data_IF_119339200630
#
_entry.id   IF_119339200630
#
_cell.length_a   1.000
_cell.length_b   1.000
_cell.length_c   1.000
_cell.angle_alpha   90.00
_cell.angle_beta   90.00
_cell.angle_gamma   90.00
#
_symmetry.space_group_name_H-M   'P 1'
#
loop_
_entity.id
_entity.type
_entity.pdbx_description
1 polymer ?
#
# COMPACT_ATOMS: atom_id res chain seq x y z
N UNK A 1 13.45 -42.30 3.26
CA UNK A 1 12.31 -41.30 4.14
C UNK A 1 11.09 -41.20 4.84
N UNK A 2 11.34 -41.13 5.47
CA UNK A 2 10.33 -40.99 6.88
C UNK A 2 8.74 -40.63 6.34
N UNK A 3 8.06 -40.89 6.65
CA UNK A 3 6.48 -40.50 6.67
C UNK A 3 6.82 -38.38 7.04
N UNK A 4 7.27 -38.15 8.23
CA UNK A 4 7.74 -37.18 8.72
C UNK A 4 8.37 -35.99 7.94
N UNK A 5 9.69 -36.93 7.58
CA UNK A 5 10.26 -35.99 6.87
C UNK A 5 10.14 -35.53 5.20
N UNK A 6 9.03 -36.37 4.76
CA UNK A 6 8.58 -36.25 3.37
C UNK A 6 7.63 -34.67 3.63
N UNK A 7 6.59 -34.65 4.91
CA UNK A 7 5.77 -33.56 4.96
C UNK A 7 6.22 -32.28 4.98
N UNK A 8 7.31 -32.46 6.28
CA UNK A 8 8.35 -31.15 6.51
C UNK A 8 9.08 -30.51 5.29
N UNK A 9 10.07 -31.49 4.32
CA UNK A 9 9.79 -31.21 2.83
C UNK A 9 9.28 -30.46 2.26
N UNK A 10 8.09 -30.82 2.12
CA UNK A 10 7.04 -30.71 1.59
C UNK A 10 6.21 -29.12 1.89
N UNK A 11 6.44 -28.86 3.33
CA UNK A 11 6.03 -27.78 4.01
C UNK A 11 7.21 -26.72 3.57
N UNK A 12 8.52 -27.32 3.70
CA UNK A 12 9.52 -26.05 3.04
C UNK A 12 9.04 -25.26 1.81
N UNK A 13 9.06 -26.76 0.60
CA UNK A 13 9.28 -26.33 -0.78
C UNK A 13 7.62 -25.05 -1.00
N UNK A 14 6.42 -25.90 0.18
CA UNK A 14 5.38 -24.57 -0.22
C UNK A 14 5.81 -23.58 0.54
N UNK A 15 6.49 -23.26 1.23
CA UNK A 15 6.48 -21.94 1.89
C UNK A 15 8.12 -21.04 1.11
N UNK A 16 9.10 -21.52 0.16
CA UNK A 16 9.47 -21.03 -0.85
C UNK A 16 8.33 -20.60 -1.76
N UNK A 17 7.99 -21.41 -2.42
CA UNK A 17 6.85 -21.05 -3.63
C UNK A 17 6.10 -19.75 -2.94
N UNK A 18 5.24 -19.88 -1.56
CA UNK A 18 5.16 -18.52 -1.16
C UNK A 18 5.67 -17.09 -1.25
N UNK A 19 7.22 -17.45 -0.57
CA UNK A 19 7.78 -16.28 -0.53
C UNK A 19 8.12 -15.71 -1.95
N UNK A 20 8.46 -16.46 -2.56
CA UNK A 20 8.74 -15.87 -3.77
C UNK A 20 7.60 -15.11 -4.47
N UNK A 21 6.15 -15.90 -4.28
CA UNK A 21 4.91 -15.05 -4.62
C UNK A 21 4.73 -13.68 -3.79
N UNK A 22 5.37 -14.00 -2.52
CA UNK A 22 4.50 -13.06 -2.04
C UNK A 22 6.00 -11.62 -2.03
N UNK A 23 6.82 -12.03 -2.83
CA UNK A 23 8.17 -10.99 -2.89
C UNK A 23 7.67 -10.06 -4.86
N UNK A 24 7.09 -11.17 -5.90
CA UNK A 24 6.67 -10.79 -6.88
C UNK A 24 5.57 -9.94 -6.73
N UNK A 25 4.90 -10.28 -6.16
CA UNK A 25 3.69 -9.63 -5.49
C UNK A 25 3.49 -7.78 -4.99
N UNK A 26 4.71 -8.01 -3.87
CA UNK A 26 5.65 -6.53 -3.41
C UNK A 26 5.97 -6.06 -4.84
N UNK A 27 6.52 -6.77 -5.59
CA UNK A 27 7.47 -5.81 -6.48
C UNK A 27 6.49 -5.46 -7.73
N UNK A 28 4.84 -6.03 -7.97
CA UNK A 28 3.89 -5.79 -8.50
C UNK A 28 3.27 -4.54 -7.74
N UNK A 29 2.89 -4.20 -6.79
CA UNK A 29 2.55 -3.84 -5.54
C UNK A 29 3.52 -2.50 -5.74
N UNK A 30 4.44 -2.41 -5.69
CA UNK A 30 5.28 -0.68 -5.59
C UNK A 30 4.99 -0.32 -6.91
N UNK A 31 5.33 -0.80 -8.06
CA UNK A 31 5.52 -0.54 -9.74
C UNK A 31 4.20 0.35 -9.60
N UNK A 32 2.31 -0.43 -9.25
CA UNK A 32 1.08 -0.15 -9.23
C UNK A 32 0.96 1.41 -8.32
N UNK A 33 1.68 1.30 -7.37
CA UNK A 33 2.01 2.28 -6.76
C UNK A 33 2.76 3.99 -7.27
N UNK A 34 3.75 3.55 -7.57
CA UNK A 34 4.47 4.48 -8.36
C UNK A 34 3.62 5.02 -9.31
N UNK A 35 3.30 3.96 -10.73
CA UNK A 35 2.04 4.78 -11.20
C UNK A 35 1.10 5.24 -11.14
N UNK A 36 0.46 5.35 -9.79
CA UNK A 36 -0.51 5.61 -9.33
C UNK A 36 0.02 6.80 -8.84
N UNK A 37 0.86 7.17 -8.19
CA UNK A 37 1.44 8.73 -8.03
C UNK A 37 1.31 9.79 -9.41
N UNK A 38 2.04 9.02 -10.29
CA UNK A 38 2.39 9.73 -11.54
C UNK A 38 0.77 9.72 -11.85
N UNK A 39 -0.40 9.15 -12.37
CA UNK A 39 -1.59 9.46 -12.97
C UNK A 39 -2.23 10.46 -11.92
N UNK A 40 -1.94 10.57 -10.44
CA UNK A 40 -2.57 11.75 -9.74
C UNK A 40 -1.85 12.69 -9.96
N UNK A 41 -0.44 13.19 -10.01
CA UNK A 41 0.05 13.89 -10.39
C UNK A 41 -0.06 14.88 -12.32
N UNK A 42 -0.27 14.05 -12.91
CA UNK A 42 -0.71 14.42 -14.08
C UNK A 42 -2.57 14.84 -14.13
N UNK A 43 -2.99 14.13 -13.13
CA UNK A 43 -4.13 14.63 -13.34
C UNK A 43 -4.23 16.06 -12.55
N UNK A 44 -3.64 16.34 -11.51
CA UNK A 44 -3.48 17.82 -10.73
C UNK A 44 -2.93 18.72 -11.36
N UNK A 45 -1.60 18.38 -12.74
CA UNK A 45 -1.47 19.32 -13.92
C UNK A 45 -2.16 19.75 -14.96
N UNK A 46 -3.17 18.77 -15.77
CA UNK A 46 -3.90 18.74 -15.92
C UNK A 46 -4.99 20.21 -15.53
N UNK A 47 -5.49 19.50 -14.42
CA UNK A 47 -6.81 20.73 -13.92
C UNK A 47 -6.17 21.95 -13.63
N UNK A 48 -5.17 22.30 -12.81
CA UNK A 48 -4.26 23.14 -12.99
C UNK A 48 -4.13 24.07 -14.19
N UNK A 49 -3.76 23.38 -15.69
CA UNK A 49 -3.65 24.25 -16.78
C UNK A 49 -4.89 24.50 -17.42
N UNK A 50 -5.94 23.90 -16.52
CA UNK A 50 -7.56 24.20 -17.16
C UNK A 50 -8.10 25.63 -16.56
N UNK A 51 -7.07 26.08 -15.56
CA UNK A 51 -7.25 26.57 -14.31
C UNK A 51 -9.08 26.46 -13.73
N UNK A 52 -9.30 24.86 -13.24
CA UNK A 52 -10.01 24.18 -12.68
C UNK A 52 -10.09 24.42 -11.08
N UNK A 53 -10.35 26.01 -10.55
CA UNK A 53 -10.22 26.22 -9.04
C UNK A 53 -11.75 25.95 -8.03
N UNK A 54 -12.21 24.52 -8.66
CA UNK A 54 -13.04 23.99 -8.16
C UNK A 54 -12.43 23.49 -6.46
N UNK A 55 -12.59 24.16 -5.48
CA UNK A 55 -12.42 23.51 -3.67
C UNK A 55 -13.10 21.89 -3.83
N UNK A 56 -14.19 21.22 -4.49
CA UNK A 56 -15.29 20.78 -4.65
C UNK A 56 -14.22 19.60 -5.47
N UNK A 57 -13.49 19.78 -6.37
CA UNK A 57 -13.22 19.18 -7.35
C UNK A 57 -11.51 18.25 -6.33
N UNK A 58 -10.70 18.98 -5.51
CA UNK A 58 -9.93 18.71 -4.73
C UNK A 58 -10.42 18.17 -3.86
N UNK A 59 -11.18 18.02 -3.24
CA UNK A 59 -11.99 17.02 -2.38
C UNK A 59 -12.48 15.89 -3.07
N UNK A 60 -13.12 15.79 -4.13
CA UNK A 60 -13.34 14.72 -4.65
C UNK A 60 -12.34 13.67 -4.98
N UNK A 61 -11.21 14.13 -6.10
CA UNK A 61 -10.33 13.47 -6.12
C UNK A 61 -9.33 12.35 -5.22
N UNK A 62 -9.50 12.73 -4.04
CA UNK A 62 -9.23 11.79 -3.33
C UNK A 62 -9.59 10.40 -2.59
N UNK A 63 -10.96 11.07 -2.54
CA UNK A 63 -12.15 10.01 -2.50
C UNK A 63 -12.42 8.98 -3.54
N UNK A 64 -12.11 9.60 -4.76
CA UNK A 64 -12.00 8.73 -6.05
C UNK A 64 -11.35 7.83 -6.49
N UNK A 65 -9.95 8.50 -6.20
CA UNK A 65 -8.97 7.75 -6.48
C UNK A 65 -8.14 6.94 -5.23
N UNK A 66 -8.57 7.14 -4.48
CA UNK A 66 -7.88 6.18 -3.01
C UNK A 66 -8.86 4.88 -2.36
N UNK A 67 -10.41 5.40 -2.75
CA UNK A 67 -10.81 3.82 -2.30
C UNK A 67 -10.47 2.57 -2.95
N UNK A 68 -10.46 2.73 -4.69
CA UNK A 68 -10.12 1.50 -5.46
C UNK A 68 -8.81 1.29 -5.36
N UNK A 69 -7.65 2.31 -4.36
CA UNK A 69 -6.21 1.55 -4.19
C UNK A 69 -6.20 1.03 -2.63
N UNK A 70 -6.81 1.50 -1.92
CA UNK A 70 -6.96 0.46 -0.17
C UNK A 70 -7.66 -0.63 -0.72
N UNK A 71 -8.68 -0.73 -1.76
CA UNK A 71 -9.77 -1.68 -1.52
C UNK A 71 -8.68 -3.04 -2.59
N UNK A 72 -7.63 -2.41 -3.01
CA UNK A 72 -6.52 -3.39 -4.03
C UNK A 72 -5.70 -3.58 -2.69
N UNK A 73 -5.41 -2.99 -1.91
CA UNK A 73 -4.36 -3.03 -1.10
C UNK A 73 -5.02 -4.42 -0.30
N UNK A 74 -5.92 -3.98 0.22
CA UNK A 74 -6.58 -5.34 1.33
C UNK A 74 -6.73 -6.23 0.55
N UNK A 75 -7.66 -6.50 -0.77
CA UNK A 75 -7.57 -7.49 -1.45
C UNK A 75 -6.59 -8.16 -1.32
N UNK A 76 -5.18 -7.54 -1.90
CA UNK A 76 -4.13 -8.28 -2.09
C UNK A 76 -3.49 -9.58 -1.18
N UNK A 77 -2.87 -8.32 0.02
CA UNK A 77 -2.36 -9.13 0.86
C UNK A 77 -3.22 -10.11 1.78
N UNK A 78 -4.47 -9.59 1.61
CA UNK A 78 -5.78 -10.81 2.60
C UNK A 78 -5.30 -12.10 1.62
N UNK A 79 -5.50 -11.82 0.41
CA UNK A 79 -5.22 -13.51 -0.37
C UNK A 79 -4.21 -13.84 -0.30
N UNK A 80 -3.14 -13.19 -0.23
CA UNK A 80 -1.61 -14.05 -0.04
C UNK A 80 -1.30 -14.40 1.38
N UNK A 81 -2.43 -13.57 2.52
CA UNK A 81 -1.94 -14.26 3.74
C UNK A 81 -2.87 -15.09 4.30
N UNK A 82 -4.33 -15.42 3.22
CA UNK A 82 -5.06 -17.03 3.26
C UNK A 82 -4.47 -17.76 2.56
N UNK A 83 -3.50 -17.43 1.54
CA UNK A 83 -2.90 -18.75 0.66
C UNK A 83 -1.88 -19.29 1.51
N UNK A 84 -1.16 -18.78 2.59
CA UNK A 84 -0.16 -18.85 3.30
C UNK A 84 -0.57 -19.65 4.76
N UNK A 85 -1.63 -19.02 5.16
CA UNK A 85 -2.31 -19.97 6.55
C UNK A 85 -2.83 -20.98 6.43
N UNK A 86 -3.50 -21.36 4.89
CA UNK A 86 -3.51 -22.79 4.25
C UNK A 86 -3.02 -23.61 4.01
N UNK A 87 -1.54 -23.24 3.65
CA UNK A 87 -0.03 -24.03 3.51
C UNK A 87 0.19 -24.18 4.92
N UNK A 88 0.02 -23.72 5.66
CA UNK A 88 0.39 -23.98 7.28
C UNK A 88 -0.12 -24.89 8.11
N UNK A 89 -1.55 -25.21 7.15
CA UNK A 89 -2.80 -26.05 8.28
C UNK A 89 -3.01 -25.12 9.63
N UNK A 90 -3.15 -23.31 9.48
CA UNK A 90 -4.32 -22.88 10.44
C UNK A 90 -4.70 -22.14 10.23
N UNK A 91 -6.35 -22.64 10.91
CA UNK A 91 -7.05 -22.47 10.44
C UNK A 91 -7.17 -20.50 10.79
N UNK A 92 -7.71 -19.75 9.87
CA UNK A 92 -7.02 -18.45 10.19
C UNK A 92 -8.21 -17.97 10.61
N UNK A 93 -8.19 -17.55 11.88
CA UNK A 93 -8.86 -16.20 12.72
C UNK A 93 -9.47 -15.25 11.77
N UNK A 94 -10.81 -15.33 11.23
CA UNK A 94 -11.18 -15.11 10.12
C UNK A 94 -10.66 -13.26 9.85
N UNK A 95 -10.43 -13.25 8.30
CA UNK A 95 -9.91 -12.39 8.10
C UNK A 95 -10.92 -10.55 8.16
N UNK A 96 -12.08 -10.96 9.04
CA UNK A 96 -12.61 -10.01 9.92
C UNK A 96 -11.99 -8.59 10.59
N UNK A 97 -10.56 -9.08 10.98
CA UNK A 97 -9.86 -7.75 11.31
C UNK A 97 -9.29 -6.63 10.31
N UNK A 98 -9.22 -7.55 9.64
CA UNK A 98 -8.35 -6.43 8.16
C UNK A 98 -9.75 -5.77 7.43
N UNK A 99 -10.73 -6.87 7.26
CA UNK A 99 -12.03 -5.98 6.92
C UNK A 99 -12.84 -5.05 8.13
N UNK A 100 -12.51 -5.05 9.23
CA UNK A 100 -13.29 -3.93 10.23
C UNK A 100 -12.32 -2.71 10.06
N UNK A 101 -10.68 -2.87 9.95
CA UNK A 101 -10.02 -2.23 9.95
C UNK A 101 -10.33 -1.24 8.54
N UNK A 102 -10.55 -1.58 7.73
CA UNK A 102 -10.87 -1.20 6.09
C UNK A 102 -12.06 -0.39 6.52
N UNK A 103 -13.05 -0.95 6.90
CA UNK A 103 -14.15 -0.40 6.87
C UNK A 103 -14.26 0.81 7.67
N UNK A 104 -13.86 0.87 8.75
CA UNK A 104 -13.61 1.52 9.74
C UNK A 104 -12.91 2.98 8.99
N UNK A 105 -11.75 2.53 8.51
CA UNK A 105 -10.63 3.25 7.73
C UNK A 105 -11.63 4.20 6.53
N UNK A 106 -12.53 4.00 5.64
CA UNK A 106 -13.50 3.98 5.11
C UNK A 106 -14.51 5.07 5.76
N UNK A 107 -15.08 4.57 6.70
CA UNK A 107 -16.18 5.06 7.35
C UNK A 107 -15.44 6.49 7.36
N UNK A 108 -14.44 6.36 8.43
CA UNK A 108 -13.63 7.34 8.81
C UNK A 108 -13.41 8.78 7.76
N UNK A 109 -13.03 8.31 6.54
CA UNK A 109 -12.68 9.02 5.29
C UNK A 109 -13.75 9.91 5.02
N UNK A 110 -15.13 9.09 4.86
CA UNK A 110 -16.59 9.55 4.89
C UNK A 110 -16.63 10.89 5.46
N UNK A 111 -16.34 10.37 7.21
CA UNK A 111 -17.03 11.61 8.34
C UNK A 111 -16.06 12.66 7.77
N UNK A 112 -14.71 12.46 7.46
CA UNK A 112 -14.05 13.83 7.36
C UNK A 112 -14.86 14.13 5.90
N UNK A 113 -14.56 13.66 5.08
CA UNK A 113 -15.48 14.15 4.27
C UNK A 113 -16.52 14.83 4.27
N UNK A 114 -17.77 14.64 5.22
CA UNK A 114 -19.01 15.01 5.04
C UNK A 114 -18.18 16.43 6.49
N UNK A 115 -17.73 16.54 7.42
CA UNK A 115 -17.19 17.42 8.61
C UNK A 115 -16.69 18.74 7.64
N UNK A 116 -16.21 18.10 6.49
CA UNK A 116 -14.94 19.25 5.86
C UNK A 116 -16.21 20.47 4.74
N UNK A 117 -17.04 19.11 4.06
CA UNK A 117 -18.41 19.92 3.24
C UNK A 117 -18.96 20.82 4.54
N UNK A 118 -19.06 20.94 5.67
CA UNK A 118 -19.91 21.36 6.54
C UNK A 118 -19.07 22.37 7.12
N UNK A 119 -17.81 22.35 7.04
CA UNK A 119 -16.97 23.42 7.88
C UNK A 119 -15.93 24.13 7.42
N UNK A 120 -16.19 23.71 5.81
CA UNK A 120 -15.43 24.73 4.41
C UNK A 120 -14.09 24.83 4.92
N UNK A 121 -13.39 23.75 6.17
CA UNK A 121 -12.04 23.32 6.11
C UNK A 121 -11.26 22.70 5.02
N UNK A 122 -11.28 22.88 3.62
CA UNK A 122 -10.79 22.15 2.76
C UNK A 122 -9.13 21.53 3.20
N UNK A 123 -8.68 22.43 3.13
CA UNK A 123 -7.24 22.03 3.14
C UNK A 123 -6.86 21.07 4.16
N UNK A 124 -6.81 21.54 5.82
CA UNK A 124 -6.78 20.81 6.38
C UNK A 124 -7.17 19.07 6.43
N UNK A 125 -8.53 18.69 6.11
CA UNK A 125 -9.15 18.08 5.83
C UNK A 125 -7.93 16.85 4.57
N UNK A 126 -7.14 17.63 3.27
CA UNK A 126 -6.95 17.32 2.40
C UNK A 126 -5.41 16.88 2.74
N UNK A 127 -4.71 17.65 3.90
CA UNK A 127 -3.55 17.34 4.38
C UNK A 127 -3.94 15.67 5.51
N UNK A 128 -5.15 15.73 6.53
CA UNK A 128 -5.08 14.23 6.90
C UNK A 128 -5.63 13.22 6.61
N UNK A 129 -6.42 13.41 5.21
CA UNK A 129 -6.58 12.59 4.15
C UNK A 129 -5.50 11.74 3.93
N UNK A 130 -4.24 12.67 3.50
CA UNK A 130 -3.34 11.60 2.90
C UNK A 130 -2.28 11.20 3.67
N UNK A 131 -2.24 11.76 4.91
CA UNK A 131 -1.72 11.69 6.31
C UNK A 131 -2.05 10.05 6.77
N UNK A 132 -3.57 10.16 7.03
CA UNK A 132 -4.01 8.59 7.25
C UNK A 132 -4.00 7.20 6.34
N UNK A 133 -4.30 8.03 5.22
CA UNK A 133 -4.12 6.77 3.99
C UNK A 133 -2.46 6.33 4.32
N UNK A 134 -1.71 7.21 3.76
CA UNK A 134 -0.41 7.16 4.10
C UNK A 134 0.20 5.69 5.14
N UNK A 135 -0.56 6.53 6.21
CA UNK A 135 0.02 5.43 7.13
C UNK A 135 -1.16 4.03 7.38
N UNK A 136 -2.09 4.09 6.83
CA UNK A 136 -2.52 3.10 6.44
C UNK A 136 -1.69 2.02 5.37
N UNK A 137 -1.27 2.59 4.21
CA UNK A 137 -0.35 2.08 3.50
C UNK A 137 1.00 1.00 4.11
N UNK A 138 1.86 2.18 4.78
CA UNK A 138 2.81 1.67 5.37
C UNK A 138 2.43 1.12 6.65
N UNK A 139 1.60 0.73 7.38
CA UNK A 139 0.98 -0.51 8.17
C UNK A 139 0.76 -1.65 7.47
N UNK A 140 0.14 -1.41 6.33
CA UNK A 140 -0.31 -3.18 5.51
C UNK A 140 0.95 -3.24 4.73
N UNK A 141 2.05 -2.60 4.58
CA UNK A 141 3.17 -3.05 4.09
C UNK A 141 3.79 -3.84 5.36
N UNK A 142 4.29 -3.00 6.59
CA UNK A 142 4.46 -3.45 7.94
C UNK A 142 4.00 -4.69 8.17
N UNK A 143 2.79 -5.15 8.52
CA UNK A 143 2.51 -6.14 8.74
C UNK A 143 2.77 -7.04 7.74
N UNK A 144 2.42 -7.14 6.16
CA UNK A 144 3.25 -7.87 5.25
C UNK A 144 4.67 -7.93 5.68
N UNK A 145 5.31 -7.21 6.02
CA UNK A 145 6.61 -7.92 5.89
C UNK A 145 7.25 -8.08 7.60
N UNK A 146 7.10 -7.66 8.51
CA UNK A 146 7.60 -7.87 9.91
C UNK A 146 6.55 -8.70 10.44
N UNK A 147 5.39 -9.00 10.25
CA UNK A 147 4.25 -9.34 11.05
C UNK A 147 5.39 -10.83 11.62
N UNK A 148 4.40 -11.85 12.80
CA UNK A 148 5.05 -12.80 13.02
C UNK A 148 4.76 -14.19 11.77
N UNK A 149 4.12 -13.90 11.44
CA UNK A 149 3.47 -14.62 9.69
C UNK A 149 4.23 -13.82 8.85
N UNK A 150 5.37 -13.17 8.55
CA UNK A 150 6.07 -12.66 7.44
C UNK A 150 5.73 -13.52 6.07
N UNK A 151 5.30 -12.97 5.31
CA UNK A 151 5.17 -13.09 3.91
C UNK A 151 6.21 -13.54 2.76
N UNK A 152 7.18 -12.21 3.27
CA UNK A 152 8.50 -11.97 2.84
C UNK A 152 9.63 -11.81 3.55
N UNK A 153 10.80 -12.15 3.50
CA UNK A 153 11.99 -11.33 4.12
C UNK A 153 11.91 -9.95 4.05
N UNK A 154 12.22 -8.89 4.56
CA UNK A 154 12.32 -7.31 4.57
C UNK A 154 13.61 -7.30 3.85
N UNK A 155 13.78 -6.68 3.35
CA UNK A 155 14.70 -5.49 2.45
C UNK A 155 15.12 -4.31 2.98
N UNK A 156 16.35 -3.36 2.84
CA UNK A 156 16.10 -2.37 2.70
C UNK A 156 15.55 -0.87 1.94
N UNK A 157 15.15 -2.12 0.11
CA UNK A 157 14.16 -1.15 -0.42
C UNK A 157 12.78 -0.55 0.03
N UNK A 158 12.46 -2.14 0.85
CA UNK A 158 11.15 -1.94 1.67
C UNK A 158 11.44 -1.32 2.72
N UNK A 159 12.45 -0.93 3.35
CA UNK A 159 12.11 -0.03 4.37
C UNK A 159 11.98 1.69 3.48
N UNK A 160 13.47 1.70 2.87
CA UNK A 160 12.98 3.42 2.13
C UNK A 160 11.33 3.34 1.64
N UNK A 161 11.05 2.78 0.86
CA UNK A 161 9.82 2.79 0.34
C UNK A 161 8.44 3.09 1.12
N UNK A 162 8.83 2.18 3.04
CA UNK A 162 7.76 2.43 3.32
C UNK A 162 7.96 4.35 4.41
N UNK A 163 9.17 4.41 4.83
CA UNK A 163 9.89 5.39 4.88
C UNK A 163 9.42 6.86 4.09
N UNK A 164 9.68 6.35 2.76
CA UNK A 164 9.29 7.90 2.03
C UNK A 164 7.88 7.86 1.51
N UNK A 165 7.49 6.62 1.46
CA UNK A 165 5.65 7.29 1.90
C UNK A 165 5.02 8.00 2.89
N UNK A 166 5.85 7.78 4.05
CA UNK A 166 5.30 8.51 5.31
C UNK A 166 5.77 9.79 5.26
N UNK A 167 6.42 10.03 4.09
CA UNK A 167 6.89 11.68 3.87
C UNK A 167 6.12 12.03 2.70
N UNK A 168 5.00 11.74 2.39
CA UNK A 168 4.63 12.45 0.89
C UNK A 168 3.64 13.25 1.26
N UNK A 169 3.24 12.90 2.64
CA UNK A 169 2.23 14.48 3.04
C UNK A 169 2.82 15.47 3.23
N UNK A 170 4.39 15.81 3.43
CA UNK A 170 4.86 16.79 3.65
C UNK A 170 5.27 17.85 2.60
N UNK A 171 5.01 17.01 1.40
CA UNK A 171 5.01 18.01 -0.02
C UNK A 171 3.65 18.50 -0.16
N UNK A 172 2.54 18.01 0.72
CA UNK A 172 1.57 18.51 0.62
C UNK A 172 1.41 19.89 1.26
N UNK A 173 1.87 19.83 2.62
CA UNK A 173 1.90 20.82 3.49
C UNK A 173 2.52 21.98 2.98
N UNK A 174 3.77 21.67 2.43
CA UNK A 174 4.79 23.19 1.85
C UNK A 174 4.98 22.32 0.07
N UNK A 175 5.16 23.81 -0.28
CA UNK A 175 5.43 23.26 -1.94
C UNK A 175 7.14 23.13 -1.71
N UNK A 176 8.01 24.05 -0.55
CA UNK A 176 9.72 23.51 -0.54
C UNK A 176 10.10 22.05 -0.47
N UNK A 177 8.77 21.65 0.07
CA UNK A 177 9.22 20.22 0.52
C UNK A 177 8.28 19.32 -0.69
N UNK A 178 7.66 19.74 -1.56
CA UNK A 178 7.68 18.98 -3.28
C UNK A 178 8.39 18.08 -3.69
N UNK A 179 9.97 18.42 -3.68
CA UNK A 179 11.24 17.21 -4.08
C UNK A 179 10.94 15.85 -3.13
N UNK A 180 10.16 15.77 -2.09
CA UNK A 180 9.63 14.22 -1.64
C UNK A 180 8.64 13.63 -2.23
N UNK A 181 7.89 14.27 -2.99
CA UNK A 181 6.95 13.70 -4.06
C UNK A 181 7.93 12.43 -5.05
N UNK A 182 9.15 13.23 -5.45
CA UNK A 182 10.17 12.57 -6.38
C UNK A 182 11.02 11.54 -5.23
N UNK A 183 11.36 11.90 -4.66
CA UNK A 183 12.14 10.41 -3.74
C UNK A 183 10.95 9.32 -3.27
N UNK A 184 9.89 9.80 -3.21
CA UNK A 184 8.65 8.60 -2.79
C UNK A 184 8.82 7.89 -4.48
N UNK A 185 8.55 8.47 -5.14
CA UNK A 185 8.35 7.35 -6.92
C UNK A 185 9.57 6.69 -7.32
N UNK A 186 10.84 7.23 -7.03
CA UNK A 186 11.98 6.52 -7.42
C UNK A 186 12.39 5.63 -6.45
N UNK A 187 11.97 6.03 -4.80
CA UNK A 187 11.95 5.00 -3.55
C UNK A 187 11.28 3.54 -4.41
N UNK A 188 9.96 3.92 -4.62
CA UNK A 188 8.49 3.18 -4.66
C UNK A 188 8.94 2.10 -6.16
N UNK A 189 9.71 2.79 -7.85
CA UNK A 189 10.13 2.25 -8.67
C UNK A 189 11.31 1.01 -8.28
N UNK A 190 12.71 1.78 -7.35
CA UNK A 190 13.21 1.05 -7.18
C UNK A 190 13.11 -0.40 -6.47
N UNK A 191 11.97 -0.09 -5.14
CA UNK A 191 11.57 -1.31 -4.48
C UNK A 191 11.12 -2.33 -5.49
N UNK A 192 10.43 -1.54 -6.58
CA UNK A 192 10.02 -2.55 -7.40
C UNK A 192 10.71 -3.40 -7.88
N UNK A 193 11.94 -2.88 -8.77
CA UNK A 193 12.63 -3.41 -9.45
C UNK A 193 13.54 -4.45 -8.68
N UNK A 194 14.15 -3.93 -7.76
CA UNK A 194 14.88 -4.85 -6.61
C UNK A 194 13.94 -5.99 -6.39
N UNK A 195 12.72 -6.05 -5.83
CA UNK A 195 11.81 -6.60 -5.75
C UNK A 195 11.88 -8.21 -6.61
N UNK A 196 11.02 -7.82 -7.92
CA UNK A 196 11.36 -8.57 -9.16
C UNK A 196 12.36 -8.71 -9.59
N UNK A 197 13.75 -8.50 -9.54
CA UNK A 197 14.62 -9.08 -9.57
C UNK A 197 15.25 -10.03 -8.84
N UNK A 198 14.98 -10.23 -7.59
CA UNK A 198 15.34 -11.40 -6.61
C UNK A 198 13.96 -12.72 -6.76
N UNK A 199 13.14 -12.32 -7.90
CA UNK A 199 12.53 -13.54 -8.28
C UNK A 199 13.29 -13.96 -9.93
N UNK A 200 13.55 -13.09 -10.26
CA UNK A 200 13.96 -13.64 -11.83
C UNK A 200 15.42 -14.49 -11.35
N UNK A 201 16.49 -14.12 -10.19
CA UNK A 201 17.56 -14.50 -10.43
C UNK A 201 17.72 -15.54 -9.81
N UNK A 202 16.77 -16.77 -9.47
CA UNK A 202 16.21 -17.82 -8.92
C UNK A 202 16.02 -18.82 -10.14
N UNK A 203 15.87 -18.12 -11.20
CA UNK A 203 15.25 -19.10 -12.31
C UNK A 203 16.73 -19.38 -12.86
#
# INVERSE_FOLDING_TARGET
MDYQELVKKTEEIARIIIRRKARKILGIYYAVWGFYGLILALIYMILDNLNVESNSLYSIIPLVMVLPFIYYTVRLFSRISTEYMRIIGRERKSNKQSYVLWFSLVTLLIILFILTLHLGIDSIYFIAFFFLYDAFVAFSLYRFLYSKHRLADPRYYDIIAIFSILLVPLGIVSPTLSPVYMIFEISWFYASINSLLEVSAIE
#
